data_IF_107285712932
#
_entry.id   IF_107285712932
#
_cell.length_a   1.000
_cell.length_b   1.000
_cell.length_c   1.000
_cell.angle_alpha   90.00
_cell.angle_beta   90.00
_cell.angle_gamma   90.00
#
_symmetry.space_group_name_H-M   'P 1'
#
loop_
_entity.id
_entity.type
_entity.pdbx_description
1 polymer ?
#
# COMPACT_ATOMS: atom_id res chain seq x y z
N UNK A 1 16.62 -3.95 23.03
CA UNK A 1 15.48 -4.00 22.06
C UNK A 1 15.67 -2.77 21.21
N UNK A 2 15.75 -2.91 19.92
CA UNK A 2 15.43 -1.67 19.18
C UNK A 2 14.09 -0.80 19.17
N UNK A 3 13.65 0.16 19.20
CA UNK A 3 12.24 0.64 19.37
C UNK A 3 12.39 0.94 18.09
N UNK A 4 10.80 0.59 17.31
CA UNK A 4 9.84 -0.01 16.57
C UNK A 4 9.24 1.02 16.16
N UNK A 5 9.11 1.98 14.98
CA UNK A 5 7.66 2.39 14.92
C UNK A 5 6.82 1.29 13.91
N UNK A 6 5.24 0.82 14.47
CA UNK A 6 4.67 0.14 14.02
C UNK A 6 3.79 1.09 13.29
N UNK A 7 3.06 0.84 11.58
CA UNK A 7 2.76 1.31 11.01
C UNK A 7 1.29 0.06 11.12
N UNK A 8 0.20 -0.05 11.67
CA UNK A 8 -0.62 -0.98 11.06
C UNK A 8 -2.31 -0.42 10.45
N UNK A 9 -2.27 -1.02 9.18
CA UNK A 9 -3.66 -0.65 8.42
C UNK A 9 -4.93 -2.29 7.94
N UNK A 10 -5.73 -1.63 8.21
CA UNK A 10 -6.92 -2.75 8.21
C UNK A 10 -7.84 -2.27 7.69
N UNK A 11 -8.26 -2.81 6.43
CA UNK A 11 -9.23 -2.03 5.53
C UNK A 11 -10.35 -3.16 4.88
N UNK A 12 -11.45 -2.78 4.72
CA UNK A 12 -12.87 -3.55 4.53
C UNK A 12 -13.16 -2.90 3.25
N UNK A 13 -13.40 -3.32 2.09
CA UNK A 13 -14.46 -3.56 1.06
C UNK A 13 -15.84 -3.29 1.17
N UNK A 14 -16.59 -2.64 0.38
CA UNK A 14 -18.03 -2.95 0.64
C UNK A 14 -18.18 -4.52 0.59
N UNK A 15 -19.11 -5.36 0.37
CA UNK A 15 -19.98 -6.83 0.37
C UNK A 15 -20.30 -7.22 -0.61
N UNK A 16 -19.42 -7.63 -1.48
CA UNK A 16 -20.31 -8.46 -2.50
C UNK A 16 -22.15 -8.96 -2.07
N UNK A 17 -22.15 -9.33 -3.26
CA UNK A 17 -23.28 -10.35 -3.46
C UNK A 17 -23.97 -11.64 -2.97
N UNK A 18 -22.52 -11.92 -3.05
CA UNK A 18 -22.56 -13.17 -2.56
C UNK A 18 -22.03 -13.44 -0.96
N UNK A 19 -21.94 -12.28 -0.06
CA UNK A 19 -21.88 -12.35 1.05
C UNK A 19 -19.95 -11.75 1.21
N UNK A 20 -19.20 -11.75 0.81
CA UNK A 20 -18.02 -11.80 0.49
C UNK A 20 -17.48 -9.97 0.33
N UNK A 21 -16.19 -10.26 1.04
CA UNK A 21 -15.83 -8.85 1.73
C UNK A 21 -14.53 -8.74 0.99
N UNK A 22 -13.75 -8.00 0.39
CA UNK A 22 -12.23 -7.30 0.29
C UNK A 22 -11.85 -7.13 1.58
N UNK A 23 -10.83 -7.54 2.61
CA UNK A 23 -10.52 -7.14 3.36
C UNK A 23 -8.82 -7.24 3.06
N UNK A 24 -8.09 -6.14 4.08
CA UNK A 24 -6.88 -6.16 3.73
C UNK A 24 -6.46 -6.13 4.98
N UNK A 25 -5.27 -6.59 5.71
CA UNK A 25 -4.64 -6.45 7.00
C UNK A 25 -2.84 -6.41 6.31
N UNK A 26 -2.37 -5.37 7.05
CA UNK A 26 -0.95 -5.10 6.84
C UNK A 26 -0.10 -4.37 8.04
N UNK A 27 0.74 -4.80 8.57
CA UNK A 27 1.07 -4.45 9.42
C UNK A 27 3.03 -4.09 8.85
N UNK A 28 3.49 -2.69 9.17
CA UNK A 28 4.94 -2.52 8.74
C UNK A 28 5.49 -2.24 10.09
N UNK A 29 6.97 -2.31 10.24
CA UNK A 29 7.94 -1.82 11.20
C UNK A 29 9.05 -1.60 10.34
N UNK A 30 9.52 0.60 11.00
CA UNK A 30 10.09 1.13 10.67
C UNK A 30 10.96 1.78 11.59
N UNK A 31 12.47 1.47 11.83
CA UNK A 31 13.29 0.87 10.58
C UNK A 31 13.18 -0.28 10.10
N UNK A 32 13.29 -0.49 8.70
CA UNK A 32 12.82 -1.73 7.83
C UNK A 32 13.90 -2.48 7.80
N UNK A 33 14.11 -3.71 7.55
CA UNK A 33 15.36 -4.22 7.64
C UNK A 33 16.24 -4.11 6.39
N UNK A 34 16.96 -4.00 6.64
CA UNK A 34 18.21 -3.66 5.50
C UNK A 34 17.75 -4.42 4.35
N UNK A 35 17.56 -3.82 3.35
CA UNK A 35 17.52 -4.72 1.91
C UNK A 35 16.01 -5.24 1.53
N UNK A 36 14.89 -4.76 2.68
CA UNK A 36 13.19 -5.62 2.43
C UNK A 36 12.75 -4.66 1.55
N UNK A 37 13.30 -3.57 1.08
CA UNK A 37 12.83 -2.79 0.13
C UNK A 37 13.59 -3.53 -1.49
N UNK A 38 13.25 -4.20 -1.92
CA UNK A 38 13.79 -4.13 -3.17
C UNK A 38 13.68 -2.82 -4.22
N UNK A 39 14.59 -2.40 -4.79
CA UNK A 39 14.54 -1.27 -5.77
C UNK A 39 14.00 -1.52 -7.07
N UNK A 40 13.39 -3.11 -7.37
CA UNK A 40 12.72 -3.52 -8.43
C UNK A 40 11.17 -3.43 -8.16
N UNK A 41 10.87 -3.91 -6.93
CA UNK A 41 9.27 -4.02 -6.55
C UNK A 41 9.03 -2.74 -6.13
N UNK A 42 9.66 -1.47 -5.62
CA UNK A 42 9.38 0.23 -5.42
C UNK A 42 9.64 0.51 -7.05
N UNK A 43 10.31 0.30 -7.79
CA UNK A 43 10.05 1.31 -9.26
C UNK A 43 8.66 0.07 -9.83
N UNK A 44 8.18 -1.40 -9.22
CA UNK A 44 6.80 -1.22 -10.19
C UNK A 44 5.63 -0.47 -9.58
N UNK A 45 5.40 -0.65 -8.64
CA UNK A 45 4.38 -0.01 -7.93
C UNK A 45 4.53 1.81 -8.31
N UNK A 46 5.95 2.51 -8.95
CA UNK A 46 5.77 3.82 -8.84
C UNK A 46 5.39 4.37 -10.19
N UNK A 47 5.92 3.31 -10.82
CA UNK A 47 5.37 3.07 -12.42
C UNK A 47 3.99 3.09 -12.60
N UNK A 48 3.09 2.01 -12.09
CA UNK A 48 2.41 1.94 -11.69
C UNK A 48 1.34 2.88 -11.52
N UNK A 49 2.00 3.45 -10.06
CA UNK A 49 0.56 4.71 -9.47
C UNK A 49 1.01 5.94 -10.91
N UNK A 50 2.46 6.26 -11.55
CA UNK A 50 1.87 7.14 -13.00
C UNK A 50 1.44 7.17 -13.61
N UNK A 51 1.08 5.92 -14.05
CA UNK A 51 0.13 5.26 -15.36
C UNK A 51 -1.49 5.82 -14.81
N UNK A 52 -1.66 5.18 -13.29
CA UNK A 52 -2.99 5.84 -13.18
C UNK A 52 -3.34 6.93 -12.78
N UNK A 53 -2.06 8.28 -12.36
CA UNK A 53 -2.24 8.84 -12.24
C UNK A 53 -2.43 10.17 -13.51
N UNK A 54 -2.00 9.76 -14.92
CA UNK A 54 -2.37 10.28 -16.22
C UNK A 54 -3.55 10.98 -16.78
N UNK A 55 -4.45 10.21 -16.20
CA UNK A 55 -5.68 11.05 -16.49
C UNK A 55 -6.75 11.49 -15.30
N UNK A 56 -5.83 11.81 -13.72
CA UNK A 56 -6.12 12.28 -13.11
C UNK A 56 -6.10 14.04 -13.22
N UNK A 57 -7.31 14.41 -12.48
CA UNK A 57 -6.98 16.40 -12.47
C UNK A 57 -5.94 16.79 -11.37
N UNK A 58 -6.07 17.96 -11.22
CA UNK A 58 -4.83 18.05 -9.89
C UNK A 58 -5.95 17.84 -8.49
N UNK A 59 -5.21 17.39 -7.47
CA UNK A 59 -5.14 16.56 -6.42
C UNK A 59 -4.17 15.60 -5.58
N UNK A 60 -4.50 14.79 -4.90
CA UNK A 60 -3.51 13.71 -4.39
C UNK A 60 -4.29 12.37 -4.59
N UNK A 61 -3.83 11.43 -5.21
CA UNK A 61 -4.16 10.31 -5.19
C UNK A 61 -3.88 9.33 -4.93
N UNK A 62 -4.57 8.59 -4.34
CA UNK A 62 -3.76 7.51 -3.36
C UNK A 62 -3.90 5.90 -4.93
N UNK A 63 -3.07 5.38 -5.04
CA UNK A 63 -2.45 4.28 -5.79
C UNK A 63 -2.62 3.28 -5.53
#
# INVERSE_FOLDING_TARGET
>A
LVDYHIVEIEGFGAPQTDGSCFHVHTVRKNPAMIGAVTGFATAGAFFGSLKNAVAKGPGIHLC
#
